data_IF_873377253323
#
_entry.id   IF_873377253323
#
_cell.length_a   1.000
_cell.length_b   1.000
_cell.length_c   1.000
_cell.angle_alpha   90.00
_cell.angle_beta   90.00
_cell.angle_gamma   90.00
#
_symmetry.space_group_name_H-M   'P 1'
#
loop_
_entity.id
_entity.type
_entity.pdbx_description
1 polymer ?
#
# COMPACT_ATOMS: atom_id res chain seq x y z
N UNK A 1 28.66 -3.83 56.18
CA UNK A 1 28.51 -3.34 55.14
C UNK A 1 27.37 -4.48 54.06
N UNK A 2 26.32 -4.15 53.71
CA UNK A 2 25.26 -4.91 52.28
C UNK A 2 25.77 -4.24 51.52
N UNK A 3 26.34 -5.38 50.02
CA UNK A 3 26.10 -4.52 48.66
C UNK A 3 24.85 -5.34 48.69
N UNK A 4 23.47 -4.55 47.85
CA UNK A 4 22.65 -4.67 47.59
C UNK A 4 23.01 -4.75 45.57
N UNK A 5 23.24 -5.99 45.13
CA UNK A 5 23.41 -5.78 43.64
C UNK A 5 21.67 -6.12 43.20
N UNK A 6 21.70 -4.85 42.26
CA UNK A 6 20.52 -4.78 41.62
C UNK A 6 20.76 -5.45 40.25
N UNK A 7 19.98 -6.03 40.45
CA UNK A 7 19.18 -6.83 38.86
C UNK A 7 18.45 -5.84 37.81
N UNK A 8 19.54 -5.40 37.08
CA UNK A 8 18.65 -4.32 35.70
C UNK A 8 17.98 -6.09 35.09
N UNK A 9 16.53 -5.92 35.13
CA UNK A 9 16.24 -6.52 34.01
C UNK A 9 16.01 -5.95 32.70
N UNK A 10 16.86 -6.44 31.80
CA UNK A 10 16.39 -5.54 30.10
C UNK A 10 15.39 -5.89 29.62
N UNK A 11 14.27 -5.28 30.31
CA UNK A 11 13.04 -5.59 29.60
C UNK A 11 13.32 -5.45 27.92
N UNK A 12 13.50 -6.22 26.72
CA UNK A 12 13.92 -5.71 25.22
C UNK A 12 13.11 -4.52 25.11
N UNK A 13 14.06 -3.62 24.43
CA UNK A 13 13.35 -2.89 24.26
C UNK A 13 12.43 -3.40 22.75
N UNK A 14 11.01 -2.72 22.48
CA UNK A 14 10.04 -3.43 21.66
C UNK A 14 10.65 -2.28 20.72
N UNK A 15 11.66 -2.72 19.50
CA UNK A 15 11.72 -2.00 18.19
C UNK A 15 10.46 -1.50 17.77
N UNK A 16 10.03 -0.12 17.86
CA UNK A 16 9.40 0.21 17.34
C UNK A 16 9.57 0.35 15.33
N UNK A 17 8.19 -0.19 14.59
CA UNK A 17 8.44 -0.01 13.30
C UNK A 17 8.78 0.61 12.79
N UNK A 18 10.27 1.04 11.84
CA UNK A 18 10.71 2.05 11.20
C UNK A 18 10.03 2.19 10.01
N UNK A 19 9.50 3.34 9.26
CA UNK A 19 8.71 2.94 8.14
C UNK A 19 9.66 4.48 6.84
N UNK A 20 10.01 4.03 6.10
CA UNK A 20 10.25 4.76 4.70
C UNK A 20 10.44 4.78 3.89
N UNK A 21 9.79 5.95 3.25
CA UNK A 21 9.48 5.89 2.23
C UNK A 21 10.86 6.15 1.33
N UNK A 22 11.76 5.71 0.33
CA UNK A 22 12.52 6.04 -0.16
C UNK A 22 12.67 6.17 -2.02
N UNK A 23 12.31 7.51 -2.12
CA UNK A 23 12.43 8.28 -3.20
C UNK A 23 13.56 7.91 -4.27
N UNK A 24 13.32 6.90 -5.03
CA UNK A 24 14.79 6.14 -6.05
C UNK A 24 15.50 6.94 -7.09
N UNK A 25 16.70 7.20 -5.57
CA UNK A 25 17.72 7.60 -6.38
C UNK A 25 19.25 7.00 -6.32
N UNK A 26 18.96 6.54 -5.12
CA UNK A 26 20.60 6.18 -4.61
C UNK A 26 21.09 4.66 -4.86
N UNK A 27 19.87 3.34 -4.71
CA UNK A 27 20.52 2.08 -5.01
C UNK A 27 19.12 1.46 -5.58
N UNK A 28 19.10 0.88 -6.70
CA UNK A 28 18.16 -0.03 -7.20
C UNK A 28 18.62 -1.77 -7.06
N UNK A 29 19.08 -2.19 -5.87
CA UNK A 29 19.57 -3.33 -5.54
C UNK A 29 18.66 -3.68 -4.88
N UNK A 30 17.24 -4.03 -4.52
CA UNK A 30 16.41 -4.53 -3.80
C UNK A 30 16.99 -5.82 -4.14
N UNK A 31 17.37 -6.76 -3.18
CA UNK A 31 17.99 -8.31 -3.42
C UNK A 31 16.45 -8.89 -4.34
N UNK A 32 16.88 -9.92 -4.97
CA UNK A 32 15.76 -10.31 -5.62
C UNK A 32 14.93 -10.15 -6.48
N UNK A 33 15.28 -8.18 -7.19
CA UNK A 33 14.61 -7.74 -7.75
C UNK A 33 14.55 -7.81 -9.38
N UNK A 34 13.20 -8.45 -10.05
CA UNK A 34 13.54 -9.16 -11.61
C UNK A 34 13.93 -8.44 -12.72
N UNK A 35 14.53 -9.21 -13.38
CA UNK A 35 15.12 -8.21 -14.66
C UNK A 35 14.13 -7.96 -15.36
N UNK A 36 13.52 -8.19 -15.40
CA UNK A 36 11.63 -8.36 -16.89
C UNK A 36 11.29 -6.30 -16.21
N UNK A 37 11.97 -6.08 -14.85
CA UNK A 37 10.98 -5.16 -14.46
C UNK A 37 12.44 -3.71 -14.94
N UNK A 38 12.38 -2.38 -15.37
CA UNK A 38 13.00 -1.29 -15.02
C UNK A 38 13.20 -0.79 -13.60
N UNK A 39 14.04 0.52 -13.59
CA UNK A 39 14.58 1.20 -12.28
C UNK A 39 13.00 0.92 -11.79
N UNK A 40 13.07 1.30 -10.52
CA UNK A 40 11.52 1.17 -9.68
C UNK A 40 11.46 2.56 -9.46
N UNK A 41 10.32 3.18 -9.34
CA UNK A 41 9.82 4.72 -9.37
C UNK A 41 9.10 4.64 -7.89
N UNK A 42 8.99 3.83 -6.91
CA UNK A 42 8.80 4.17 -5.82
C UNK A 42 9.12 3.05 -4.91
N UNK A 43 9.05 3.05 -3.68
CA UNK A 43 9.54 1.60 -2.72
C UNK A 43 9.43 2.05 -1.62
N UNK A 44 7.88 1.77 -1.65
CA UNK A 44 7.67 1.56 0.33
C UNK A 44 8.82 0.26 0.97
N UNK A 45 8.74 0.93 2.20
CA UNK A 45 9.22 -0.38 3.13
C UNK A 45 8.99 -0.48 4.80
N UNK A 46 8.72 -1.55 5.49
CA UNK A 46 8.48 -1.99 6.65
C UNK A 46 9.00 -2.98 7.21
N UNK A 47 9.88 -2.81 8.34
CA UNK A 47 10.28 -3.70 9.19
C UNK A 47 9.17 -4.28 10.11
N UNK A 48 9.07 -5.68 10.25
CA UNK A 48 8.37 -6.57 11.46
C UNK A 48 8.76 -7.84 11.63
N UNK A 49 9.01 -8.19 12.76
CA UNK A 49 9.68 -9.55 13.54
C UNK A 49 10.99 -9.44 12.65
N UNK A 50 12.05 -9.18 12.27
CA UNK A 50 12.91 -9.63 12.29
C UNK A 50 12.96 -9.36 10.39
N UNK A 51 12.07 -9.37 9.85
CA UNK A 51 12.18 -9.35 8.34
C UNK A 51 11.48 -7.76 8.12
N UNK A 52 12.31 -7.31 6.75
CA UNK A 52 11.75 -6.33 6.06
C UNK A 52 11.06 -6.45 4.93
N UNK A 53 9.56 -5.91 4.87
CA UNK A 53 8.73 -6.03 3.45
C UNK A 53 8.71 -5.03 2.53
N UNK A 54 8.70 -4.83 1.25
CA UNK A 54 8.90 -3.98 0.24
C UNK A 54 7.60 -3.91 -0.52
N UNK A 55 6.80 -2.90 -0.77
CA UNK A 55 6.08 -2.11 -1.94
C UNK A 55 6.55 -1.53 -2.69
N UNK A 56 6.64 -1.70 -4.15
CA UNK A 56 7.71 -1.83 -5.21
C UNK A 56 6.76 -1.54 -6.25
N UNK A 57 7.06 0.09 -7.01
CA UNK A 57 6.13 0.04 -8.17
C UNK A 57 7.25 0.90 -9.09
N UNK A 58 6.84 -0.06 -10.57
CA UNK A 58 7.87 -0.20 -11.35
C UNK A 58 7.38 -0.52 -12.68
N UNK A 59 7.70 0.08 -14.26
CA UNK A 59 7.37 0.03 -15.21
C UNK A 59 8.08 -1.18 -15.55
N UNK A 60 7.57 -1.64 -16.95
CA UNK A 60 8.56 -2.95 -17.25
C UNK A 60 9.77 -2.43 -18.41
N UNK A 61 10.56 -3.48 -18.55
CA UNK A 61 11.71 -3.34 -18.95
C UNK A 61 11.66 -2.91 -20.58
N UNK A 62 11.11 -3.15 -20.90
CA UNK A 62 10.59 -2.75 -22.38
C UNK A 62 9.95 -1.52 -22.72
N UNK A 63 9.39 -0.76 -21.09
CA UNK A 63 8.88 0.90 -21.74
C UNK A 63 9.11 1.41 -20.66
N UNK A 64 10.63 1.61 -19.93
CA UNK A 64 10.57 2.48 -18.66
C UNK A 64 10.03 3.68 -18.13
N UNK A 65 9.48 4.25 -19.17
CA UNK A 65 9.09 5.51 -19.22
C UNK A 65 7.74 5.34 -18.81
N UNK A 66 6.97 4.14 -18.89
CA UNK A 66 5.08 3.97 -18.77
C UNK A 66 4.81 4.80 -16.99
N UNK A 67 3.86 5.61 -17.56
CA UNK A 67 3.02 5.77 -16.65
C UNK A 67 2.24 4.62 -16.01
N UNK A 68 1.97 3.60 -16.16
CA UNK A 68 1.59 1.99 -16.10
C UNK A 68 2.79 1.42 -15.29
N UNK A 69 2.53 1.24 -13.83
CA UNK A 69 3.15 0.72 -12.81
C UNK A 69 2.84 -0.78 -12.49
N UNK A 70 3.77 -1.31 -12.74
CA UNK A 70 3.13 -2.89 -11.54
C UNK A 70 3.46 -2.69 -10.28
N UNK A 71 3.13 -3.29 -9.59
CA UNK A 71 3.04 -3.31 -7.89
C UNK A 71 4.42 -4.95 -7.89
N UNK A 72 5.09 -4.41 -7.19
CA UNK A 72 5.58 -5.89 -6.64
C UNK A 72 5.86 -6.00 -5.13
N UNK A 73 6.04 -7.17 -4.29
CA UNK A 73 6.35 -7.29 -2.80
C UNK A 73 7.02 -8.26 -2.90
N UNK A 74 8.14 -7.40 -2.14
CA UNK A 74 9.34 -8.35 -1.53
C UNK A 74 9.68 -8.75 0.00
N UNK A 75 10.43 -9.67 0.54
CA UNK A 75 10.71 -9.80 1.72
C UNK A 75 12.02 -10.32 1.94
N UNK A 76 12.93 -9.57 2.54
CA UNK A 76 13.80 -9.20 2.80
C UNK A 76 14.15 -10.19 4.70
N UNK A 77 15.10 -10.99 4.74
CA UNK A 77 15.31 -11.56 6.40
C UNK A 77 16.45 -12.19 6.35
N UNK A 78 17.11 -12.88 7.51
CA UNK A 78 18.13 -13.33 7.56
C UNK A 78 18.24 -14.90 6.88
N UNK A 79 17.07 -15.02 6.85
CA UNK A 79 17.36 -16.26 5.54
C UNK A 79 17.52 -15.74 4.15
N UNK A 80 17.17 -14.59 3.69
CA UNK A 80 17.61 -14.13 2.39
C UNK A 80 16.34 -13.31 1.56
N UNK A 81 16.41 -13.04 0.32
CA UNK A 81 15.12 -12.21 -0.25
C UNK A 81 14.16 -13.50 -0.91
N UNK A 82 12.73 -12.88 -0.41
CA UNK A 82 11.64 -13.86 -1.89
C UNK A 82 10.87 -12.31 -2.41
N UNK A 83 10.50 -12.43 -3.69
CA UNK A 83 9.31 -12.10 -4.53
C UNK A 83 8.03 -12.89 -3.84
N UNK A 84 7.18 -11.98 -3.62
CA UNK A 84 6.09 -12.96 -2.37
C UNK A 84 4.95 -12.97 -3.61
N UNK A 85 4.96 -11.86 -4.97
CA UNK A 85 3.78 -12.27 -5.60
C UNK A 85 4.38 -12.18 -7.34
N UNK A 86 4.30 -13.32 -7.50
CA UNK A 86 5.00 -14.14 -8.57
C UNK A 86 3.94 -13.54 -10.07
N UNK A 87 3.04 -13.63 -9.98
CA UNK A 87 1.79 -12.79 -11.04
C UNK A 87 2.07 -11.30 -10.36
N UNK A 88 2.30 -10.64 -11.59
CA UNK A 88 2.33 -8.87 -11.22
C UNK A 88 0.44 -8.53 -11.05
N UNK A 89 -0.90 -9.55 -11.11
CA UNK A 89 -2.04 -9.00 -11.22
C UNK A 89 -1.72 -8.69 -9.28
N UNK A 90 -2.82 -7.22 -9.46
CA UNK A 90 -3.19 -6.41 -8.12
C UNK A 90 -4.46 -7.32 -7.50
N UNK A 91 -3.61 -7.87 -6.50
CA UNK A 91 -3.76 -8.96 -5.65
C UNK A 91 -4.05 -8.05 -3.96
N UNK A 92 -4.85 -8.93 -2.97
CA UNK A 92 -4.68 -8.41 -1.42
C UNK A 92 -3.95 -8.56 -0.87
N UNK A 93 -2.60 -7.26 -0.60
CA UNK A 93 -1.65 -7.85 0.44
C UNK A 93 -1.46 -8.70 1.50
N UNK A 94 -2.64 -8.77 1.74
CA UNK A 94 -2.91 -9.82 3.14
C UNK A 94 -2.77 -11.33 2.48
N UNK A 95 -2.69 -11.80 1.43
CA UNK A 95 -1.98 -12.71 0.32
C UNK A 95 -0.22 -13.20 0.50
N UNK A 96 0.02 -11.69 0.67
CA UNK A 96 1.22 -11.86 0.59
C UNK A 96 2.38 -11.52 1.86
N UNK A 97 1.63 -11.11 2.73
CA UNK A 97 2.08 -10.31 3.90
C UNK A 97 0.99 -9.80 5.08
N UNK A 98 1.94 -10.16 6.87
CA UNK A 98 1.49 -10.13 7.10
C UNK A 98 0.21 -9.03 7.63
N UNK A 99 -0.92 -8.86 8.22
CA UNK A 99 -1.64 -7.64 8.22
C UNK A 99 -0.97 -6.51 8.73
N UNK A 100 -0.23 -6.39 9.60
CA UNK A 100 0.20 -5.22 10.06
C UNK A 100 1.32 -4.62 9.12
N UNK A 101 1.92 -4.99 8.27
CA UNK A 101 2.23 -4.55 7.29
C UNK A 101 1.39 -4.43 6.03
N UNK A 102 0.56 -5.14 6.05
CA UNK A 102 -0.69 -4.95 4.69
C UNK A 102 -1.39 -3.74 5.15
N UNK A 103 -1.59 -3.38 6.13
CA UNK A 103 -2.48 -2.29 6.82
C UNK A 103 -1.36 -0.87 6.60
N UNK A 104 -0.01 -1.25 6.84
CA UNK A 104 1.17 0.15 7.12
C UNK A 104 1.11 0.73 5.66
N UNK A 105 0.94 -0.50 4.50
CA UNK A 105 1.02 0.29 3.04
C UNK A 105 -0.13 0.42 2.68
N UNK A 106 -1.49 -0.08 3.01
CA UNK A 106 -2.24 0.83 2.51
C UNK A 106 -3.06 1.73 3.21
N UNK A 107 -1.90 2.01 4.38
CA UNK A 107 -2.32 3.58 4.98
C UNK A 107 -1.23 4.54 4.18
N UNK A 108 -0.28 4.25 3.80
CA UNK A 108 0.56 4.58 3.30
C UNK A 108 -0.12 5.61 1.77
N UNK A 109 -0.34 4.43 1.02
CA UNK A 109 -1.35 4.67 0.16
C UNK A 109 -2.16 5.95 -0.01
N UNK A 110 -3.04 6.07 1.15
CA UNK A 110 -4.56 6.95 1.20
C UNK A 110 -3.40 8.43 1.68
N UNK A 111 -2.72 7.85 2.81
CA UNK A 111 -2.16 9.37 3.42
C UNK A 111 -1.34 10.17 2.66
N UNK A 112 -0.61 9.36 1.23
CA UNK A 112 -0.05 9.80 0.41
C UNK A 112 -1.15 10.79 -0.38
N UNK A 113 -2.41 10.84 -0.83
CA UNK A 113 -3.34 11.13 -1.87
C UNK A 113 -3.86 12.57 -0.57
N UNK A 114 -3.97 11.96 0.60
CA UNK A 114 -3.99 13.33 1.47
C UNK A 114 -3.42 14.43 1.33
N UNK A 115 -2.06 14.20 1.63
CA UNK A 115 -1.00 14.69 2.40
C UNK A 115 -1.27 15.79 0.66
N UNK A 116 -1.10 15.09 -0.65
CA UNK A 116 -0.85 15.87 -1.77
C UNK A 116 -2.02 16.84 -1.88
N UNK A 117 -2.99 16.48 -1.57
CA UNK A 117 -4.24 18.17 -1.17
C UNK A 117 -4.06 18.68 -0.28
N UNK A 118 -3.34 18.13 0.63
CA UNK A 118 -3.16 19.17 1.81
C UNK A 118 -2.11 20.28 1.29
N UNK A 119 -0.94 19.76 0.70
CA UNK A 119 0.09 20.55 0.18
C UNK A 119 -0.63 21.77 -1.10
N UNK A 120 -1.55 21.48 -2.00
CA UNK A 120 -2.38 22.19 -2.75
C UNK A 120 -3.10 23.23 -1.76
N UNK A 121 -3.26 23.08 -0.82
CA UNK A 121 -4.53 23.52 -0.16
C UNK A 121 -3.79 24.48 1.56
N UNK A 122 -2.29 24.41 1.41
CA UNK A 122 -1.61 25.38 2.37
C UNK A 122 -2.39 26.51 2.78
N UNK A 123 -3.15 27.02 3.69
CA UNK A 123 -3.51 28.29 4.19
C UNK A 123 -4.50 28.32 4.35
N UNK A 124 -5.26 27.62 3.84
CA UNK A 124 -6.86 27.68 3.58
C UNK A 124 -7.70 26.93 4.92
N UNK A 125 -8.58 27.49 5.42
CA UNK A 125 -9.34 27.30 6.42
C UNK A 125 -10.36 26.19 6.29
N UNK A 126 -10.06 24.75 6.90
CA UNK A 126 -10.30 23.52 6.70
C UNK A 126 -10.20 22.60 5.88
N UNK A 127 -8.76 23.06 5.56
CA UNK A 127 -7.85 22.03 4.37
C UNK A 127 -8.04 20.87 4.45
N UNK A 128 -8.19 20.06 6.28
CA UNK A 128 -8.44 18.70 6.31
C UNK A 128 -9.29 18.29 6.41
N UNK A 129 -10.45 18.75 6.75
CA UNK A 129 -11.83 18.21 6.23
C UNK A 129 -12.29 18.42 4.98
N UNK A 130 -11.94 19.25 4.03
CA UNK A 130 -12.11 19.53 2.62
C UNK A 130 -11.70 18.18 2.11
N UNK A 131 -9.95 18.34 2.80
CA UNK A 131 -9.11 16.69 1.71
C UNK A 131 -9.45 15.35 2.05
N UNK A 132 -10.05 15.20 3.03
CA UNK A 132 -10.80 13.70 3.56
C UNK A 132 -12.42 14.09 2.61
N UNK A 133 -12.77 14.58 2.70
CA UNK A 133 -14.26 14.70 2.29
C UNK A 133 -13.95 14.29 0.57
N UNK A 134 -12.68 15.31 0.22
CA UNK A 134 -12.42 14.91 -1.43
C UNK A 134 -12.09 13.14 -1.46
N UNK A 135 -11.25 12.81 -0.81
CA UNK A 135 -11.11 11.39 -0.76
C UNK A 135 -12.07 10.68 -0.40
N UNK A 136 -12.95 10.60 0.36
CA UNK A 136 -14.17 9.95 0.61
C UNK A 136 -15.03 9.96 -0.61
N UNK A 137 -15.45 10.98 -1.29
CA UNK A 137 -15.93 10.94 -2.06
C UNK A 137 -15.52 10.13 -3.64
N UNK A 138 -14.19 10.46 -3.78
CA UNK A 138 -13.17 9.41 -4.65
C UNK A 138 -13.22 8.28 -4.12
N UNK A 139 -13.66 7.58 -3.13
CA UNK A 139 -13.33 6.35 -2.78
C UNK A 139 -14.56 5.50 -2.96
N UNK A 140 -15.80 6.63 -2.74
CA UNK A 140 -17.51 6.04 -2.82
C UNK A 140 -17.68 6.12 -4.16
N UNK A 141 -17.15 6.84 -5.08
CA UNK A 141 -17.63 6.70 -6.41
C UNK A 141 -18.17 5.44 -6.89
N UNK A 142 -19.41 4.85 -7.30
CA UNK A 142 -19.83 4.13 -8.00
C UNK A 142 -18.73 3.97 -9.09
N UNK A 143 -18.49 2.74 -9.07
CA UNK A 143 -17.45 2.32 -10.68
C UNK A 143 -17.98 2.26 -12.26
N UNK A 144 -18.78 3.63 -12.46
CA UNK A 144 -19.22 4.08 -13.87
C UNK A 144 -17.88 4.03 -14.58
N UNK A 145 -17.68 3.66 -15.72
CA UNK A 145 -16.39 3.28 -16.92
C UNK A 145 -15.51 4.51 -16.97
N UNK A 146 -16.11 6.31 -16.52
CA UNK A 146 -15.69 6.96 -16.73
C UNK A 146 -15.41 7.72 -15.51
N UNK A 147 -15.53 7.26 -14.40
CA UNK A 147 -15.30 7.99 -13.06
C UNK A 147 -13.77 7.60 -12.62
N UNK A 148 -12.76 8.39 -12.73
CA UNK A 148 -11.32 8.35 -12.05
C UNK A 148 -11.38 7.52 -10.47
N UNK A 149 -12.81 7.31 -10.03
CA UNK A 149 -12.96 6.65 -8.76
C UNK A 149 -11.95 5.13 -8.70
N UNK A 150 -12.17 4.91 -7.43
CA UNK A 150 -11.20 3.86 -6.91
C UNK A 150 -12.32 2.41 -6.56
N UNK A 151 -12.82 1.86 -7.79
CA UNK A 151 -13.59 0.95 -8.06
C UNK A 151 -13.80 -0.36 -6.99
N UNK A 152 -13.06 -0.79 -6.05
CA UNK A 152 -13.16 -1.71 -5.67
C UNK A 152 -11.80 -1.61 -4.71
N UNK A 153 -12.13 -1.88 -3.48
CA UNK A 153 -10.70 -1.98 -2.01
C UNK A 153 -10.56 -3.55 -1.81
N UNK A 154 -9.35 -3.95 -1.10
CA UNK A 154 -9.15 -4.44 -0.25
C UNK A 154 -9.50 -4.49 1.25
N UNK A 155 -9.58 -5.67 1.98
CA UNK A 155 -9.86 -5.76 3.72
C UNK A 155 -8.53 -4.77 4.42
N UNK A 156 -7.73 -4.80 4.21
CA UNK A 156 -6.78 -4.00 4.43
C UNK A 156 -6.70 -2.13 4.43
N UNK A 157 -7.44 -1.99 3.29
CA UNK A 157 -7.79 -0.86 2.42
C UNK A 157 -8.84 -0.14 3.02
N UNK A 158 -9.65 -0.95 3.11
CA UNK A 158 -10.87 -0.31 4.30
C UNK A 158 -10.27 -0.05 5.65
N UNK A 159 -9.86 -0.99 6.08
CA UNK A 159 -9.25 -0.79 7.75
C UNK A 159 -8.74 -0.01 7.88
N UNK A 160 -7.57 0.24 6.86
CA UNK A 160 -6.25 1.73 6.95
C UNK A 160 -7.25 2.87 6.59
N UNK A 161 -8.26 3.30 5.99
CA UNK A 161 -8.86 4.24 5.81
C UNK A 161 -10.03 4.48 6.70
N UNK A 162 -10.82 3.44 7.42
CA UNK A 162 -11.16 3.60 8.94
C UNK A 162 -10.64 4.40 9.85
N UNK A 163 -9.28 3.77 9.97
CA UNK A 163 -7.98 4.33 11.25
C UNK A 163 -7.81 5.82 10.24
N UNK A 164 -7.83 6.10 9.52
CA UNK A 164 -8.00 7.48 8.74
C UNK A 164 -8.93 8.22 8.92
N UNK A 165 -10.31 7.83 9.79
CA UNK A 165 -11.40 8.58 9.81
C UNK A 165 -11.85 9.00 8.75
N UNK A 166 -11.97 8.28 6.90
CA UNK A 166 -12.28 8.32 5.76
C UNK A 166 -13.29 7.16 5.83
N UNK A 167 -14.60 7.32 5.39
CA UNK A 167 -15.57 6.59 4.98
C UNK A 167 -15.80 5.67 3.63
N UNK A 168 -15.67 4.42 3.56
CA UNK A 168 -15.93 3.64 2.44
C UNK A 168 -17.40 3.00 2.35
N UNK A 169 -18.19 3.21 2.95
CA UNK A 169 -19.33 2.55 2.52
C UNK A 169 -20.00 1.84 1.60
N UNK A 170 -19.68 2.65 0.36
CA UNK A 170 -20.30 2.17 -0.65
C UNK A 170 -19.22 1.66 -1.81
N UNK A 171 -17.87 1.03 -1.39
CA UNK A 171 -17.01 0.56 -2.45
C UNK A 171 -16.89 -1.01 -2.18
N UNK A 172 -17.00 -1.29 -3.40
CA UNK A 172 -16.85 -3.23 -3.13
C UNK A 172 -15.58 -3.58 -2.99
N UNK A 173 -15.83 -4.37 -2.00
CA UNK A 173 -14.70 -4.84 -1.39
C UNK A 173 -14.07 -6.52 -1.44
N UNK A 174 -12.95 -6.52 -2.29
CA UNK A 174 -12.68 -7.92 -2.51
C UNK A 174 -11.99 -8.70 -1.32
N UNK A 175 -12.38 -9.94 -1.02
CA UNK A 175 -11.80 -10.28 -0.11
C UNK A 175 -11.27 -11.79 -0.64
N UNK A 176 -12.22 -12.46 -1.85
CA UNK A 176 -11.74 -13.51 -2.23
C UNK A 176 -11.51 -13.37 -4.08
N UNK A 177 -10.60 -14.39 -4.41
CA UNK A 177 -10.53 -14.40 -5.87
C UNK A 177 -12.13 -14.27 -6.94
N UNK A 178 -13.15 -14.99 -6.48
CA UNK A 178 -14.37 -15.00 -6.77
C UNK A 178 -15.06 -13.55 -6.65
N UNK A 179 -14.15 -12.74 -5.71
CA UNK A 179 -14.99 -11.48 -5.76
C UNK A 179 -14.74 -10.41 -6.73
N UNK A 180 -12.87 -10.76 -7.01
CA UNK A 180 -12.17 -10.37 -8.23
C UNK A 180 -13.16 -10.74 -9.46
N UNK A 181 -13.16 -11.78 -9.73
CA UNK A 181 -14.29 -12.23 -11.47
C UNK A 181 -15.50 -11.52 -10.89
N UNK A 182 -16.13 -12.14 -10.13
CA UNK A 182 -17.42 -11.05 -10.19
C UNK A 182 -17.30 -9.64 -10.39
N UNK A 183 -16.56 -8.75 -10.07
CA UNK A 183 -16.22 -7.38 -10.51
C UNK A 183 -16.19 -7.34 -11.95
N UNK A 184 -14.78 -8.07 -12.38
CA UNK A 184 -14.68 -8.58 -13.81
C UNK A 184 -15.68 -8.63 -14.91
N UNK A 185 -16.68 -9.39 -14.50
CA UNK A 185 -17.99 -9.82 -14.97
C UNK A 185 -18.81 -8.47 -15.06
N UNK A 186 -18.94 -8.02 -13.58
CA UNK A 186 -20.06 -7.06 -13.81
C UNK A 186 -18.93 -5.30 -14.90
N UNK A 187 -17.64 -5.42 -15.16
CA UNK A 187 -16.97 -4.55 -15.86
C UNK A 187 -17.69 -5.21 -17.58
N UNK A 188 -17.44 -6.15 -18.11
CA UNK A 188 -17.90 -6.39 -19.17
C UNK A 188 -18.97 -6.57 -19.61
N UNK A 189 -19.98 -6.35 -18.55
CA UNK A 189 -21.67 -6.43 -19.08
C UNK A 189 -22.06 -5.26 -19.17
N UNK A 190 -21.44 -4.01 -18.46
CA UNK A 190 -21.18 -2.73 -18.80
C UNK A 190 -20.99 -2.09 -19.43
N UNK A 191 -20.01 -2.83 -20.08
CA UNK A 191 -19.17 -2.35 -21.82
C UNK A 191 -20.06 -2.60 -22.83
N UNK A 192 -21.08 -3.30 -22.74
CA UNK A 192 -22.22 -3.88 -23.70
C UNK A 192 -23.19 -3.32 -23.56
N UNK A 193 -23.58 -2.53 -22.46
CA UNK A 193 -24.48 -1.82 -22.45
C UNK A 193 -24.27 -0.12 -23.29
N UNK A 194 -25.15 -0.37 -24.57
CA UNK A 194 -25.26 0.79 -25.68
C UNK A 194 -25.23 2.32 -25.61
#
# INVERSE_FOLDING_TARGET
MLSIAIYLFLEGATQQPAAHTLLAGQKSELPCYPNTFAKARIINQFTFKGSTYYEVYAPPKNDPNSTYLSILYFRTSIKGCELLNPNTVIGSRLLYMPEPVALHFARLRFQTLLDQCLQERVGQINAGEHCQRKLESLINVPGDVKAEGIEFLYPEDVEALRQMGIKADQVFVIKTEKDLQELWLKKIRRNKKP
#
